data_IF_080543445218
#
_entry.id   IF_080543445218
#
_cell.length_a   1.000
_cell.length_b   1.000
_cell.length_c   1.000
_cell.angle_alpha   90.00
_cell.angle_beta   90.00
_cell.angle_gamma   90.00
#
_symmetry.space_group_name_H-M   'P 1'
#
loop_
_entity.id
_entity.type
_entity.pdbx_description
1 polymer ?
#
# COMPACT_ATOMS: atom_id res chain seq x y z
N UNK A 1 -0.29 -2.41 28.98
CA UNK A 1 -1.70 -3.09 28.22
C UNK A 1 -2.03 -1.91 27.43
N UNK A 2 -3.05 -2.71 26.15
CA UNK A 2 -3.32 -2.03 25.15
C UNK A 2 -4.68 -2.65 24.82
N UNK A 3 -5.65 -0.99 24.85
CA UNK A 3 -7.07 -0.96 25.01
C UNK A 3 -7.51 -0.46 23.66
N UNK A 4 -8.58 -0.88 22.73
CA UNK A 4 -9.32 -0.46 21.94
C UNK A 4 -10.57 0.27 22.62
N UNK A 5 -10.75 1.50 22.23
CA UNK A 5 -11.42 2.51 22.62
C UNK A 5 -12.28 2.69 21.46
N UNK A 6 -14.17 2.35 21.85
CA UNK A 6 -15.15 2.65 20.88
C UNK A 6 -15.32 4.15 20.79
N UNK A 7 -15.17 4.91 19.34
CA UNK A 7 -15.68 6.00 19.22
C UNK A 7 -17.11 6.05 18.06
N UNK A 8 -17.25 7.41 18.25
CA UNK A 8 -18.70 6.91 17.36
C UNK A 8 -18.05 7.54 15.87
N UNK A 9 -19.13 7.67 15.14
CA UNK A 9 -18.85 7.71 13.65
C UNK A 9 -18.37 8.79 13.41
N UNK A 10 -17.08 8.77 12.69
CA UNK A 10 -16.14 10.02 12.56
C UNK A 10 -16.87 10.56 10.68
N UNK A 11 -16.95 11.82 10.49
CA UNK A 11 -17.76 12.74 9.69
C UNK A 11 -16.54 13.55 9.69
N UNK A 12 -16.35 13.90 8.15
CA UNK A 12 -16.02 15.07 7.51
C UNK A 12 -16.53 16.60 8.69
N UNK A 13 -15.87 17.53 8.93
CA UNK A 13 -15.59 18.78 9.86
C UNK A 13 -15.93 18.40 11.84
N UNK A 14 -15.88 17.21 11.61
CA UNK A 14 -15.77 17.08 13.15
C UNK A 14 -14.91 16.84 14.12
N UNK A 15 -14.89 17.70 15.62
CA UNK A 15 -14.00 18.20 16.22
C UNK A 15 -13.53 16.57 16.60
N UNK A 16 -12.43 16.13 15.62
CA UNK A 16 -11.52 14.67 15.89
C UNK A 16 -11.29 15.02 17.54
N UNK A 17 -10.32 15.64 18.08
CA UNK A 17 -9.82 16.06 19.37
C UNK A 17 -11.07 16.34 20.67
N UNK A 18 -11.63 16.51 20.60
CA UNK A 18 -13.00 16.86 21.24
C UNK A 18 -13.41 15.39 21.31
N UNK A 19 -14.00 14.71 20.40
CA UNK A 19 -14.36 13.06 19.87
C UNK A 19 -13.41 11.79 20.94
N UNK A 20 -12.93 11.92 20.48
CA UNK A 20 -10.71 11.56 21.21
C UNK A 20 -11.25 11.77 23.01
N UNK A 21 -10.98 12.53 23.15
CA UNK A 21 -10.72 13.34 24.32
C UNK A 21 -12.33 12.39 25.13
N UNK A 22 -13.52 12.80 25.04
CA UNK A 22 -14.88 11.97 25.79
C UNK A 22 -14.76 10.74 25.23
N UNK A 23 -14.06 10.02 24.28
CA UNK A 23 -13.90 8.51 24.22
C UNK A 23 -13.50 7.66 25.16
N UNK A 24 -12.40 8.37 25.21
CA UNK A 24 -10.94 7.79 26.06
C UNK A 24 -11.12 7.93 27.61
N UNK A 25 -12.28 9.32 28.35
CA UNK A 25 -12.78 9.77 29.58
C UNK A 25 -14.11 8.20 29.76
N UNK A 26 -14.87 8.54 28.68
CA UNK A 26 -15.66 7.94 28.75
C UNK A 26 -15.54 6.43 29.03
N UNK A 27 -14.80 6.08 28.08
CA UNK A 27 -14.19 4.09 28.38
C UNK A 27 -13.09 4.34 29.61
N UNK A 28 -12.57 4.85 30.30
CA UNK A 28 -12.03 5.13 31.64
C UNK A 28 -12.85 4.96 32.87
N UNK A 29 -13.86 6.18 32.66
CA UNK A 29 -15.29 5.74 33.98
C UNK A 29 -15.70 4.16 33.49
N UNK A 30 -16.38 4.18 32.34
CA UNK A 30 -16.98 2.85 32.37
C UNK A 30 -16.26 1.61 32.47
N UNK A 31 -15.19 1.72 32.40
CA UNK A 31 -14.30 0.07 32.44
C UNK A 31 -13.18 0.50 34.03
N UNK A 32 -13.21 1.73 34.74
CA UNK A 32 -12.51 1.54 35.55
C UNK A 32 -11.16 0.98 35.55
N UNK A 33 -10.24 2.64 34.52
CA UNK A 33 -9.03 2.36 34.86
C UNK A 33 -8.55 4.08 34.83
N UNK A 34 -7.29 3.68 35.28
CA UNK A 34 -6.78 5.08 35.41
C UNK A 34 -6.04 5.34 34.11
N UNK A 35 -6.16 6.78 33.59
CA UNK A 35 -5.29 7.35 32.83
C UNK A 35 -4.19 7.76 33.08
N UNK A 36 -2.84 7.42 33.39
CA UNK A 36 -1.80 8.22 33.69
C UNK A 36 -0.27 8.94 32.82
N UNK A 37 0.43 9.37 33.42
CA UNK A 37 1.61 9.61 32.66
C UNK A 37 2.50 8.94 31.85
N UNK A 38 2.08 9.33 30.92
CA UNK A 38 3.43 8.43 29.40
C UNK A 38 2.39 7.58 28.78
N UNK A 39 1.25 7.93 29.61
CA UNK A 39 0.32 6.63 28.35
C UNK A 39 0.03 7.24 27.20
N UNK A 40 -0.53 6.62 26.09
CA UNK A 40 -0.10 6.54 24.81
C UNK A 40 -1.57 6.83 24.18
N UNK A 41 -2.17 7.92 23.78
CA UNK A 41 -3.40 7.95 23.10
C UNK A 41 -3.29 7.66 21.54
N UNK A 42 -3.63 6.71 20.53
CA UNK A 42 -3.33 6.08 19.15
C UNK A 42 -4.27 6.55 18.41
N UNK A 43 -4.53 7.40 17.72
CA UNK A 43 -5.70 7.94 16.00
C UNK A 43 -5.12 7.75 14.74
N UNK A 44 -5.76 6.78 14.07
CA UNK A 44 -4.98 6.45 12.39
C UNK A 44 -4.87 7.62 11.78
N UNK A 45 -4.40 7.84 11.33
CA UNK A 45 -3.84 8.73 9.90
C UNK A 45 -5.09 8.60 9.40
N UNK A 46 -6.02 7.74 9.21
CA UNK A 46 -7.17 7.61 7.90
C UNK A 46 -8.20 8.38 8.74
N UNK A 47 -8.34 8.06 10.29
CA UNK A 47 -9.08 8.67 10.32
C UNK A 47 -9.58 10.08 10.77
N UNK A 48 -7.87 11.38 11.15
CA UNK A 48 -7.49 12.21 10.74
C UNK A 48 -7.98 12.98 9.48
N UNK A 49 -7.45 12.21 8.28
CA UNK A 49 -7.81 13.05 7.15
C UNK A 49 -9.55 12.43 6.34
N UNK A 50 -10.23 11.95 7.27
CA UNK A 50 -11.81 11.88 7.05
C UNK A 50 -12.33 12.95 7.86
N UNK A 51 -11.85 13.37 8.67
CA UNK A 51 -12.10 14.44 9.67
C UNK A 51 -11.71 15.79 9.00
N UNK A 52 -11.14 15.79 8.43
CA UNK A 52 -9.84 16.97 7.69
C UNK A 52 -10.73 16.63 6.38
N UNK A 53 -11.46 15.83 5.86
CA UNK A 53 -12.34 16.21 4.31
C UNK A 53 -11.08 15.66 3.46
N UNK A 54 -9.98 15.15 4.16
CA UNK A 54 -8.20 14.94 3.17
C UNK A 54 -8.96 13.79 2.69
N UNK A 55 -9.19 13.94 0.60
CA UNK A 55 -9.22 12.89 0.02
C UNK A 55 -8.74 13.15 -1.26
N UNK A 56 -7.93 12.05 -1.33
CA UNK A 56 -7.00 11.84 -2.84
C UNK A 56 -7.64 11.21 -3.92
N UNK A 57 -8.47 12.36 -4.65
CA UNK A 57 -8.72 10.89 -5.85
C UNK A 57 -8.17 10.29 -6.54
N UNK A 58 -8.81 9.09 -7.27
CA UNK A 58 -8.22 8.28 -8.52
C UNK A 58 -7.32 8.93 -9.46
N UNK A 59 -8.25 9.83 -9.83
CA UNK A 59 -7.72 11.02 -11.06
C UNK A 59 -6.39 12.03 -10.58
N UNK A 60 -6.81 12.51 -9.60
CA UNK A 60 -5.61 13.31 -9.17
C UNK A 60 -4.49 12.21 -8.90
N UNK A 61 -4.28 11.14 -8.37
CA UNK A 61 -3.42 10.02 -7.88
C UNK A 61 -3.05 9.97 -9.13
N UNK A 62 -3.94 9.47 -10.52
CA UNK A 62 -2.99 9.78 -11.87
C UNK A 62 -2.38 10.50 -12.41
N UNK A 63 -3.25 11.78 -12.29
CA UNK A 63 -2.56 12.91 -12.57
C UNK A 63 -0.71 13.41 -12.34
N UNK A 64 -0.61 12.86 -10.94
CA UNK A 64 0.76 13.10 -10.28
C UNK A 64 1.35 11.53 -10.72
N UNK A 65 0.87 10.77 -10.76
CA UNK A 65 2.04 9.56 -11.04
C UNK A 65 2.30 9.86 -12.70
N UNK A 66 1.34 9.94 -13.66
CA UNK A 66 1.68 10.94 -14.62
C UNK A 66 2.79 11.70 -14.83
N UNK A 67 2.85 12.78 -14.39
CA UNK A 67 3.34 14.00 -13.92
C UNK A 67 4.92 13.70 -13.60
N UNK A 68 5.18 12.49 -12.75
CA UNK A 68 6.20 11.75 -12.33
C UNK A 68 7.05 10.66 -13.14
N UNK A 69 6.48 10.12 -13.57
CA UNK A 69 6.82 9.30 -14.47
C UNK A 69 6.72 9.08 -16.22
N UNK A 70 5.91 10.00 -16.41
CA UNK A 70 5.36 10.13 -18.22
C UNK A 70 4.67 8.83 -18.34
N UNK A 71 4.59 8.56 -19.47
CA UNK A 71 4.49 7.00 -20.00
C UNK A 71 4.96 6.48 -20.36
N UNK A 72 5.97 6.35 -19.63
CA UNK A 72 6.94 5.35 -19.29
C UNK A 72 6.66 3.43 -18.12
N UNK A 73 7.37 2.55 -18.83
CA UNK A 73 7.39 1.50 -18.02
C UNK A 73 7.22 1.60 -16.03
N UNK A 74 6.45 1.26 -15.28
CA UNK A 74 6.53 1.77 -13.70
C UNK A 74 6.56 0.33 -13.06
N UNK A 75 7.79 0.50 -12.18
CA UNK A 75 7.84 -0.95 -11.19
C UNK A 75 7.09 -0.88 -10.12
N UNK A 76 6.08 -1.47 -9.81
CA UNK A 76 5.47 -1.16 -8.40
C UNK A 76 5.75 -2.09 -7.92
N UNK A 77 6.07 -1.71 -6.66
CA UNK A 77 6.75 -2.89 -5.89
C UNK A 77 6.65 -3.18 -4.61
N UNK A 78 6.06 -4.59 -3.53
CA UNK A 78 6.32 -4.50 -2.61
C UNK A 78 5.01 -4.01 -1.91
N UNK A 79 3.40 -3.87 -2.59
CA UNK A 79 2.67 -3.28 -2.20
C UNK A 79 2.15 -4.55 -0.73
N UNK A 80 1.40 -4.07 -0.11
CA UNK A 80 0.32 -4.62 0.89
C UNK A 80 -0.78 -5.16 0.62
N UNK A 81 -1.21 -6.35 0.20
CA UNK A 81 -1.83 -6.93 0.00
C UNK A 81 -3.51 -6.83 0.60
N UNK A 82 -4.23 -5.39 0.04
CA UNK A 82 -5.19 -4.80 0.60
C UNK A 82 -6.30 -4.97 -0.74
N UNK A 83 -7.41 -5.03 -0.40
CA UNK A 83 -8.66 -4.37 -1.49
C UNK A 83 -9.03 -3.56 -1.05
N UNK A 84 -8.82 -2.88 -0.04
CA UNK A 84 -9.68 -1.78 0.47
C UNK A 84 -8.98 -0.42 0.69
N UNK A 85 -7.61 -0.54 0.78
CA UNK A 85 -6.57 0.36 1.08
C UNK A 85 -6.31 0.67 -0.46
N UNK A 86 -5.08 -0.52 -0.71
CA UNK A 86 -4.23 -0.27 -1.68
C UNK A 86 -4.92 0.03 -2.56
N UNK A 87 -5.98 -1.25 -3.31
CA UNK A 87 -6.68 -1.32 -4.52
C UNK A 87 -6.94 -0.19 -5.30
N UNK A 88 -7.36 0.86 -4.06
CA UNK A 88 -7.61 2.39 -4.55
C UNK A 88 -6.51 3.09 -5.32
N UNK A 89 -5.54 2.88 -4.76
CA UNK A 89 -4.45 3.53 -4.52
C UNK A 89 -3.52 2.94 -6.08
N UNK A 90 -3.66 1.18 -5.97
CA UNK A 90 -3.24 0.58 -7.35
C UNK A 90 -4.30 1.02 -8.82
N UNK A 91 -5.43 1.35 -8.50
CA UNK A 91 -6.27 1.89 -9.68
C UNK A 91 -6.07 3.26 -10.17
N UNK A 92 -5.66 4.63 -8.87
CA UNK A 92 -5.01 5.71 -9.57
C UNK A 92 -3.43 5.60 -9.98
N UNK A 93 -2.44 4.51 -9.66
CA UNK A 93 -0.86 4.49 -10.24
C UNK A 93 -1.53 3.88 -11.87
N UNK A 94 -2.36 2.61 -12.08
CA UNK A 94 -2.56 2.22 -12.75
C UNK A 94 -2.95 3.24 -14.54
N UNK A 95 -3.78 4.11 -13.64
CA UNK A 95 -4.73 5.32 -14.99
C UNK A 95 -3.64 5.90 -15.38
N UNK A 96 -2.50 6.28 -14.44
CA UNK A 96 -1.29 7.33 -14.51
C UNK A 96 -0.49 6.54 -15.18
N UNK A 97 -0.17 5.36 -15.50
CA UNK A 97 1.03 4.74 -16.12
C UNK A 97 0.35 3.65 -17.64
N UNK A 98 1.35 3.39 -18.52
CA UNK A 98 1.28 2.78 -19.80
C UNK A 98 0.87 1.22 -19.58
N UNK A 99 2.51 1.01 -18.73
CA UNK A 99 2.73 -0.52 -18.66
C UNK A 99 3.00 -0.36 -16.77
N UNK A 100 2.77 -1.77 -15.98
CA UNK A 100 3.23 -1.81 -14.97
C UNK A 100 3.92 -3.38 -14.81
N UNK A 101 5.11 -2.99 -14.39
CA UNK A 101 5.93 -4.58 -13.74
C UNK A 101 5.01 -4.18 -12.17
N UNK A 102 4.64 -4.99 -11.98
CA UNK A 102 3.88 -5.68 -10.00
C UNK A 102 4.55 -6.57 -9.83
N UNK A 103 5.50 -6.34 -8.73
CA UNK A 103 6.55 -6.88 -8.18
C UNK A 103 5.90 -7.44 -6.44
N UNK A 104 5.25 -8.44 -6.16
CA UNK A 104 5.03 -9.04 -5.24
C UNK A 104 6.45 -9.62 -4.87
N UNK A 105 5.86 -9.25 -3.05
CA UNK A 105 6.97 -10.00 -2.22
C UNK A 105 6.14 -11.34 -2.02
N UNK A 106 6.99 -12.36 -1.62
CA UNK A 106 6.43 -14.02 -0.82
C UNK A 106 7.23 -14.43 -0.49
N UNK A 107 6.91 -15.35 0.59
CA UNK A 107 5.25 -15.88 0.88
C UNK A 107 4.44 -15.47 1.23
N UNK A 108 4.50 -14.20 1.53
CA UNK A 108 3.78 -12.82 2.13
C UNK A 108 4.49 -11.19 1.94
N UNK A 109 3.30 -10.27 1.65
CA UNK A 109 3.85 -9.31 2.42
C UNK A 109 4.26 -8.33 3.79
N UNK A 110 4.74 -7.11 4.08
CA UNK A 110 5.79 -7.10 4.62
C UNK A 110 4.76 -6.67 6.67
N UNK A 111 3.28 -7.29 6.13
CA UNK A 111 2.40 -7.21 7.40
C UNK A 111 1.72 -8.72 7.46
N UNK A 112 2.44 -9.31 6.80
CA UNK A 112 2.62 -11.00 7.05
C UNK A 112 0.71 -11.67 6.36
N UNK A 113 0.48 -10.73 4.91
CA UNK A 113 -0.50 -11.10 4.34
C UNK A 113 0.59 -12.04 2.98
N UNK A 114 -0.35 -13.73 3.15
CA UNK A 114 0.35 -14.53 3.06
C UNK A 114 -0.34 -15.09 1.64
N UNK A 115 0.64 -14.86 0.24
CA UNK A 115 0.52 -15.52 -1.35
C UNK A 115 0.68 -17.16 -1.46
N UNK A 116 1.69 -17.54 -0.37
CA UNK A 116 1.45 -19.15 -0.47
C UNK A 116 2.02 -19.20 0.79
N UNK A 117 1.36 -20.45 0.86
CA UNK A 117 1.72 -21.36 2.20
C UNK A 117 3.37 -21.89 2.06
N UNK A 118 3.98 -21.44 3.40
CA UNK A 118 5.35 -21.98 3.89
C UNK A 118 5.33 -23.35 3.51
N UNK A 119 5.05 -24.32 3.87
CA UNK A 119 4.94 -25.65 3.88
C UNK A 119 5.22 -26.03 2.42
N UNK A 120 4.57 -25.64 1.40
CA UNK A 120 4.06 -25.74 -0.43
C UNK A 120 5.01 -25.12 -0.67
N UNK A 121 6.15 -24.17 -0.63
CA UNK A 121 6.48 -23.27 -0.97
C UNK A 121 8.31 -24.09 -0.82
N UNK A 122 8.46 -24.60 0.38
CA UNK A 122 9.39 -25.50 1.18
C UNK A 122 9.11 -27.05 -0.03
N UNK A 123 8.32 -27.59 0.27
CA UNK A 123 8.00 -28.73 -0.69
C UNK A 123 8.47 -28.34 -1.83
N UNK A 124 7.91 -27.69 -2.79
CA UNK A 124 8.30 -26.94 -4.13
C UNK A 124 9.81 -26.19 -4.67
N UNK A 125 10.42 -26.53 -3.57
CA UNK A 125 11.87 -26.06 -3.47
C UNK A 125 12.59 -24.69 -3.75
N UNK A 126 11.13 -23.68 -3.44
CA UNK A 126 11.67 -22.09 -4.00
C UNK A 126 12.34 -21.76 -2.91
N UNK A 127 12.89 -20.84 -2.89
CA UNK A 127 14.36 -19.84 -2.34
C UNK A 127 13.69 -18.36 -2.48
N UNK A 128 13.03 -18.02 -1.47
CA UNK A 128 12.45 -16.53 -1.40
C UNK A 128 13.37 -15.66 -1.71
N UNK A 129 14.67 -15.89 -0.84
CA UNK A 129 15.87 -15.07 -0.87
C UNK A 129 16.40 -14.65 -2.05
N UNK A 130 16.41 -15.92 -2.98
CA UNK A 130 17.40 -16.10 -4.61
C UNK A 130 16.55 -16.02 -5.94
N UNK A 131 15.39 -16.66 -5.77
CA UNK A 131 14.23 -16.85 -6.80
C UNK A 131 13.42 -15.73 -7.48
N UNK A 132 13.64 -15.74 -8.73
CA UNK A 132 12.44 -14.70 -8.79
C UNK A 132 11.52 -15.81 -9.87
N UNK A 133 9.95 -14.99 -9.59
CA UNK A 133 9.36 -15.81 -10.04
C UNK A 133 8.64 -15.00 -11.19
N UNK A 134 8.22 -15.57 -12.32
CA UNK A 134 7.26 -14.67 -12.94
C UNK A 134 6.38 -15.12 -12.88
N UNK A 135 4.53 -14.45 -13.65
CA UNK A 135 3.34 -15.23 -13.30
C UNK A 135 3.31 -16.63 -13.58
N UNK A 136 3.68 -16.97 -14.33
CA UNK A 136 3.44 -18.22 -14.90
C UNK A 136 4.30 -19.10 -14.65
N UNK A 137 5.41 -19.08 -14.60
CA UNK A 137 5.82 -19.88 -13.25
C UNK A 137 5.22 -20.07 -11.65
N UNK A 138 4.84 -18.65 -11.27
CA UNK A 138 4.17 -19.00 -9.89
C UNK A 138 2.91 -20.00 -9.81
N UNK A 139 2.28 -19.69 -11.18
CA UNK A 139 0.97 -20.15 -11.49
C UNK A 139 0.98 -21.97 -11.92
N UNK A 140 2.14 -22.11 -12.22
CA UNK A 140 2.91 -23.70 -12.72
C UNK A 140 2.89 -24.20 -10.90
N UNK A 141 3.62 -23.77 -10.27
CA UNK A 141 4.08 -24.39 -9.14
C UNK A 141 3.41 -24.26 -7.60
N UNK A 142 2.06 -23.60 -7.66
CA UNK A 142 1.45 -22.75 -6.88
C UNK A 142 -0.39 -22.83 -7.16
N UNK A 143 -0.69 -22.50 -8.34
CA UNK A 143 -2.12 -22.39 -8.91
C UNK A 143 -2.60 -21.05 -8.62
N UNK A 144 -3.77 -20.97 -8.01
CA UNK A 144 -4.69 -19.84 -8.33
C UNK A 144 -4.95 -19.76 -6.08
N UNK A 145 -4.21 -19.14 -5.50
CA UNK A 145 -3.56 -19.07 -4.40
C UNK A 145 -5.23 -18.17 -3.61
N UNK A 146 -6.11 -18.82 -2.74
CA UNK A 146 -6.78 -17.61 -2.41
C UNK A 146 -6.32 -17.19 -0.94
N UNK A 147 -6.47 -15.94 -0.43
CA UNK A 147 -6.31 -15.88 0.65
C UNK A 147 -6.89 -15.87 2.00
N UNK A 148 -6.79 -16.44 3.22
CA UNK A 148 -7.58 -17.36 4.16
C UNK A 148 -8.47 -16.35 4.50
N UNK A 149 -8.65 -15.67 4.83
CA UNK A 149 -9.87 -14.76 5.26
C UNK A 149 -10.48 -13.83 4.54
N UNK A 150 -10.22 -13.66 3.08
CA UNK A 150 -10.97 -12.68 2.03
C UNK A 150 -11.43 -13.67 0.77
N UNK A 151 -10.47 -15.02 0.81
CA UNK A 151 -11.30 -15.37 -0.36
C UNK A 151 -10.97 -15.63 -1.73
N UNK A 152 -9.93 -13.96 -1.63
CA UNK A 152 -9.26 -13.26 -2.83
C UNK A 152 -8.11 -14.05 -3.41
N UNK A 153 -8.07 -14.15 -4.92
CA UNK A 153 -6.72 -14.47 -5.15
C UNK A 153 -6.07 -12.94 -5.75
N UNK A 154 -4.74 -12.18 -4.80
CA UNK A 154 -4.48 -11.08 -5.13
C UNK A 154 -3.53 -10.87 -6.25
N UNK A 155 -3.11 -12.11 -6.87
CA UNK A 155 -2.38 -11.85 -7.90
C UNK A 155 -3.12 -11.81 -9.37
N UNK A 156 -4.67 -12.55 -9.00
CA UNK A 156 -5.57 -11.85 -10.85
C UNK A 156 -6.54 -11.15 -10.11
N UNK A 157 -6.81 -10.66 -9.30
CA UNK A 157 -6.96 -9.44 -8.49
C UNK A 157 -6.49 -8.25 -8.83
N UNK A 158 -5.39 -7.88 -8.34
CA UNK A 158 -4.51 -6.91 -8.86
C UNK A 158 -4.16 -6.79 -10.19
N UNK A 159 -4.10 -8.09 -11.19
CA UNK A 159 -3.92 -7.83 -12.60
C UNK A 159 -5.28 -7.37 -13.33
N UNK A 160 -6.39 -7.91 -12.69
CA UNK A 160 -7.77 -7.07 -13.33
C UNK A 160 -7.96 -5.91 -13.07
N UNK A 161 -7.32 -5.30 -11.62
CA UNK A 161 -7.46 -4.05 -11.74
C UNK A 161 -7.17 -2.95 -12.09
N UNK A 162 -5.50 -3.53 -13.09
CA UNK A 162 -4.68 -2.66 -13.75
C UNK A 162 -5.38 -2.93 -15.05
N UNK A 163 -5.59 -4.05 -15.30
CA UNK A 163 -6.22 -4.11 -16.65
C UNK A 163 -7.19 -3.45 -17.31
N UNK A 164 -8.34 -2.89 -16.26
CA UNK A 164 -9.05 -2.38 -16.32
C UNK A 164 -8.88 -1.06 -15.73
N UNK A 165 -7.79 -0.27 -15.07
CA UNK A 165 -7.20 0.79 -15.36
C UNK A 165 -6.83 1.34 -16.43
N UNK A 166 -6.37 0.65 -17.51
CA UNK A 166 -6.19 0.78 -18.95
C UNK A 166 -4.73 0.90 -18.98
N UNK A 167 -3.88 0.26 -17.99
CA UNK A 167 -2.54 -0.09 -18.27
C UNK A 167 -2.37 -1.40 -18.52
N UNK A 168 -1.27 -1.51 -19.13
CA UNK A 168 -0.46 -3.54 -19.58
C UNK A 168 0.31 -3.62 -17.87
N UNK A 169 0.01 -4.91 -17.61
CA UNK A 169 0.41 -5.23 -16.39
C UNK A 169 1.07 -6.50 -16.97
N UNK A 170 2.64 -6.76 -16.05
CA UNK A 170 3.28 -8.31 -16.07
C UNK A 170 3.52 -8.27 -14.17
N UNK A 171 3.14 -9.68 -14.00
CA UNK A 171 3.55 -9.71 -12.13
C UNK A 171 5.04 -10.64 -12.23
N UNK A 172 5.60 -10.01 -11.42
CA UNK A 172 6.69 -10.94 -10.76
C UNK A 172 6.69 -11.13 -9.09
N UNK A 173 7.41 -12.02 -8.90
CA UNK A 173 7.61 -12.40 -7.64
C UNK A 173 8.97 -12.39 -6.72
N UNK A 174 9.30 -11.06 -6.11
CA UNK A 174 10.76 -11.46 -5.88
C UNK A 174 10.39 -10.35 -4.60
N UNK A 175 11.75 -10.93 -3.56
CA UNK A 175 11.79 -10.39 -2.44
C UNK A 175 13.23 -9.52 -2.56
N UNK A 176 13.99 -9.37 -3.08
CA UNK A 176 15.01 -8.33 -3.86
C UNK A 176 14.79 -7.20 -4.45
N UNK A 177 14.65 -6.23 -3.89
CA UNK A 177 14.07 -4.71 -5.06
C UNK A 177 14.94 -4.73 -6.17
N UNK A 178 15.94 -5.25 -6.15
CA UNK A 178 17.24 -4.90 -7.53
C UNK A 178 16.28 -5.98 -8.48
N UNK A 179 15.81 -6.83 -8.27
CA UNK A 179 15.11 -7.47 -9.53
C UNK A 179 14.34 -6.56 -10.44
N UNK A 180 13.40 -5.78 -9.89
CA UNK A 180 12.91 -5.04 -10.67
C UNK A 180 13.59 -4.22 -11.96
N UNK A 181 14.98 -4.11 -11.11
CA UNK A 181 15.43 -3.19 -12.56
C UNK A 181 15.68 -4.19 -13.90
N UNK A 182 15.58 -5.18 -13.92
CA UNK A 182 15.34 -6.02 -14.85
C UNK A 182 14.34 -5.93 -15.89
N UNK A 183 13.10 -5.09 -15.38
CA UNK A 183 12.20 -4.53 -16.19
C UNK A 183 11.95 -3.12 -16.66
N UNK A 184 12.10 -2.32 -15.89
CA UNK A 184 12.52 -1.10 -15.79
C UNK A 184 13.57 -0.26 -14.51
N UNK A 185 13.75 1.44 -14.82
CA UNK A 185 14.62 1.62 -13.62
C UNK A 185 13.42 2.83 -13.42
N UNK A 186 12.50 2.58 -13.75
CA UNK A 186 11.35 3.53 -13.38
C UNK A 186 10.68 3.18 -11.96
N UNK A 187 10.67 3.35 -10.69
CA UNK A 187 10.46 1.98 -9.89
C UNK A 187 9.46 3.33 -8.71
N UNK A 188 8.10 2.52 -8.55
CA UNK A 188 7.30 3.24 -7.35
C UNK A 188 7.29 1.92 -6.24
N UNK A 189 7.57 2.92 -5.18
CA UNK A 189 8.15 1.74 -3.79
C UNK A 189 6.74 1.48 -2.98
N UNK A 190 5.86 0.58 -2.97
CA UNK A 190 4.53 0.68 -1.96
C UNK A 190 4.78 0.10 -0.64
N UNK A 191 5.69 -0.31 -0.18
CA UNK A 191 6.22 -1.37 1.27
C UNK A 191 6.12 0.22 2.19
N UNK A 192 5.44 0.24 2.86
CA UNK A 192 5.06 0.90 4.39
C UNK A 192 6.26 1.23 4.99
N UNK A 193 7.00 0.22 5.84
CA UNK A 193 7.99 -0.02 6.84
C UNK A 193 9.50 -0.04 6.20
N UNK A 194 9.66 -0.57 5.17
CA UNK A 194 10.95 -0.31 4.92
C UNK A 194 11.14 0.12 4.00
N UNK A 195 10.12 1.24 3.36
CA UNK A 195 10.24 2.30 1.99
C UNK A 195 11.23 2.85 1.83
N UNK A 196 11.62 3.62 2.70
CA UNK A 196 13.38 4.36 3.04
C UNK A 196 14.66 3.51 3.20
N UNK A 197 14.75 2.00 3.37
CA UNK A 197 15.99 1.12 2.63
C UNK A 197 15.96 0.80 0.99
N UNK A 198 14.05 0.52 0.78
CA UNK A 198 13.90 0.07 -0.38
C UNK A 198 14.47 1.14 -1.47
N UNK A 199 14.21 2.51 -1.49
CA UNK A 199 14.67 3.73 -1.99
C UNK A 199 16.07 3.83 -2.40
N UNK A 200 16.65 3.59 -1.04
CA UNK A 200 17.85 3.89 -0.88
C UNK A 200 18.91 2.32 -1.82
N UNK A 201 18.65 0.89 -1.56
CA UNK A 201 19.27 0.16 -2.42
C UNK A 201 18.86 0.27 -4.00
N UNK A 202 17.67 1.05 -4.17
CA UNK A 202 17.54 0.87 -5.94
C UNK A 202 17.98 1.72 -6.36
N UNK A 203 18.49 3.40 -5.57
CA UNK A 203 19.35 4.30 -5.77
C UNK A 203 20.69 4.00 -6.26
N UNK A 204 20.96 3.66 -5.02
CA UNK A 204 22.27 2.63 -5.55
C UNK A 204 22.61 1.50 -6.37
N UNK A 205 21.31 0.94 -6.94
CA UNK A 205 21.49 -0.04 -7.83
C UNK A 205 21.64 0.38 -9.52
N UNK A 206 21.21 1.52 -9.49
CA UNK A 206 21.00 2.63 -10.73
C UNK A 206 19.86 2.60 -11.37
N UNK A 207 19.09 2.58 -10.44
CA UNK A 207 17.45 3.25 -10.81
C UNK A 207 17.16 4.35 -10.87
N UNK A 208 16.45 4.85 -12.19
CA UNK A 208 16.37 6.67 -12.68
C UNK A 208 15.38 6.98 -11.69
N UNK A 209 14.22 6.74 -11.63
CA UNK A 209 13.17 7.54 -11.43
C UNK A 209 13.05 6.57 -9.87
N UNK A 210 12.92 6.63 -8.91
CA UNK A 210 12.43 6.32 -7.36
C UNK A 210 11.34 7.07 -6.17
N UNK A 211 10.20 6.45 -6.65
CA UNK A 211 9.74 7.32 -5.13
C UNK A 211 8.62 6.35 -4.90
N UNK A 212 8.11 6.82 -3.61
CA UNK A 212 7.21 6.25 -2.93
C UNK A 212 6.00 6.36 -2.46
N UNK A 213 4.92 5.98 -2.21
CA UNK A 213 3.48 6.08 -1.64
C UNK A 213 3.86 7.19 -1.29
N UNK A 214 4.90 7.75 -0.05
CA UNK A 214 4.86 9.03 0.80
C UNK A 214 5.57 10.12 -0.60
N UNK A 215 5.50 10.09 -1.67
CA UNK A 215 6.00 10.77 -2.75
C UNK A 215 4.98 11.70 -3.43
N UNK A 216 4.11 10.43 -3.25
CA UNK A 216 2.90 10.58 -4.10
C UNK A 216 1.79 11.30 -3.42
N UNK A 217 1.05 12.35 -4.04
CA UNK A 217 0.27 13.51 -3.76
C UNK A 217 0.73 14.37 -2.29
N UNK A 218 2.41 14.36 -2.38
CA UNK A 218 2.80 16.32 -1.26
C UNK A 218 2.42 17.23 -1.93
N UNK A 219 1.66 17.37 -2.62
CA UNK A 219 1.00 18.70 -3.07
C UNK A 219 -0.29 18.70 -3.89
N UNK A 220 -1.44 19.60 -3.76
CA UNK A 220 -2.61 19.56 -4.02
C UNK A 220 -2.72 19.34 -5.62
N UNK A 221 -3.14 18.42 -6.44
CA UNK A 221 -3.46 18.07 -8.01
C UNK A 221 -5.15 18.24 -7.96
N UNK A 222 -5.65 19.15 -8.93
CA UNK A 222 -6.21 19.71 -9.65
C UNK A 222 -7.68 19.59 -8.28
N UNK A 223 -6.78 20.28 -7.26
CA UNK A 223 -7.79 20.55 -6.05
C UNK A 223 -8.32 19.33 -4.89
N UNK A 224 -7.69 18.37 -5.27
CA UNK A 224 -7.88 17.29 -4.41
C UNK A 224 -6.84 17.48 -2.80
N UNK A 225 -7.71 16.49 -1.91
CA UNK A 225 -6.36 16.65 -0.82
C UNK A 225 -5.21 15.86 -1.12
N UNK A 226 -4.70 16.60 -0.23
CA UNK A 226 -2.52 16.00 -0.33
C UNK A 226 -2.19 15.90 1.13
N UNK A 227 -0.97 15.55 1.63
CA UNK A 227 -0.33 15.20 3.05
C UNK A 227 1.24 15.71 2.15
N UNK A 228 1.60 16.91 2.73
CA UNK A 228 3.42 17.31 2.47
C UNK A 228 4.00 16.53 2.51
N UNK A 229 4.43 15.55 4.03
CA UNK A 229 5.01 14.89 4.51
C UNK A 229 4.86 13.16 3.95
N UNK A 230 4.04 12.90 3.77
CA UNK A 230 3.35 11.39 3.77
C UNK A 230 2.49 11.31 2.45
N UNK A 231 1.88 11.95 1.77
CA UNK A 231 2.14 11.75 0.47
C UNK A 231 0.50 10.77 1.03
N UNK A 232 0.44 9.68 -0.09
CA UNK A 232 -0.72 9.04 -0.62
C UNK A 232 -0.74 7.99 1.30
N UNK A 233 0.06 7.94 2.27
CA UNK A 233 -0.02 7.71 3.36
C UNK A 233 -0.59 8.74 4.32
N UNK A 234 -0.51 9.74 4.26
CA UNK A 234 -1.44 10.66 4.77
C UNK A 234 -2.77 11.72 4.64
N UNK A 235 -3.30 10.82 3.62
CA UNK A 235 -4.33 11.17 3.42
C UNK A 235 -5.60 10.10 2.59
N UNK A 236 -6.93 10.11 2.91
CA UNK A 236 -7.70 9.36 2.47
C UNK A 236 -7.82 9.13 0.98
N UNK A 237 -8.34 7.79 0.50
CA UNK A 237 -8.16 7.59 -1.00
C UNK A 237 -9.95 7.78 -1.65
N UNK A 238 -10.05 8.81 -2.74
CA UNK A 238 -10.98 7.95 -3.16
C UNK A 238 -11.44 8.04 -4.37
N UNK A 239 -12.14 6.92 -4.53
CA UNK A 239 -12.82 6.56 -5.89
C UNK A 239 -13.35 7.73 -6.51
#
# INVERSE_FOLDING_TARGET
>A
VSRGVRAPIIREGDDLAAIVVDSVLNASQAEGFDIRDRDVVAVTEAVVARAQGNYASIDAIAADVKEKFGEETVGVIFPILSRNRFSICLKGIAKGCRKIVLMLSYPSDEVGNHLIDLDEMDEKGVNPWSDVLTEEKYRELFGYQKHVFTGVDYVEYYKTLIEESGAQVEIVFANNPKAILSYTKNVLTCDIHTRARTKRILKAAGAEKVYGLDDIMTKSVNGSGYNDSYGLLGSNKAT
#
